data_IF_514519723035
#
_entry.id   IF_514519723035
#
_cell.length_a   1.000
_cell.length_b   1.000
_cell.length_c   1.000
_cell.angle_alpha   90.00
_cell.angle_beta   90.00
_cell.angle_gamma   90.00
#
_symmetry.space_group_name_H-M   'P 1'
#
loop_
_entity.id
_entity.type
_entity.pdbx_description
1 polymer ?
#
# COMPACT_ATOMS: atom_id res chain seq x y z
N UNK A 1 18.73 24.56 -57.59
CA UNK A 1 17.40 25.33 -56.76
C UNK A 1 16.48 24.26 -56.88
N UNK A 2 16.10 23.40 -57.87
CA UNK A 2 14.92 22.46 -58.33
C UNK A 2 14.85 21.37 -56.98
N UNK A 3 16.22 20.59 -56.96
CA UNK A 3 16.86 19.33 -55.96
C UNK A 3 16.12 19.42 -54.50
N UNK A 4 15.77 21.03 -53.77
CA UNK A 4 15.15 21.25 -53.19
C UNK A 4 13.77 21.18 -52.38
N UNK A 5 12.89 21.48 -53.93
CA UNK A 5 11.33 21.49 -53.63
C UNK A 5 11.05 20.05 -53.86
N UNK A 6 11.61 19.26 -54.31
CA UNK A 6 11.56 17.62 -54.84
C UNK A 6 11.96 16.62 -53.45
N UNK A 7 12.81 17.08 -52.29
CA UNK A 7 12.75 16.61 -51.11
C UNK A 7 11.77 17.25 -50.37
N UNK A 8 11.21 18.07 -50.55
CA UNK A 8 10.54 18.85 -49.44
C UNK A 8 8.70 18.42 -49.71
N UNK A 9 8.38 18.07 -51.08
CA UNK A 9 7.63 17.46 -51.19
C UNK A 9 7.48 15.91 -51.08
N UNK A 10 8.67 15.35 -51.38
CA UNK A 10 9.03 13.63 -50.67
C UNK A 10 8.55 13.75 -48.96
N UNK A 11 9.18 14.56 -48.09
CA UNK A 11 8.96 14.61 -46.84
C UNK A 11 7.24 15.21 -46.45
N UNK A 12 6.82 15.80 -47.41
CA UNK A 12 5.18 15.70 -47.27
C UNK A 12 4.45 15.04 -47.51
N UNK A 13 4.61 13.93 -48.86
CA UNK A 13 4.12 12.65 -48.87
C UNK A 13 4.19 12.27 -48.17
N UNK A 14 5.41 11.40 -47.10
CA UNK A 14 5.65 10.48 -46.29
C UNK A 14 5.19 10.62 -44.91
N UNK A 15 4.80 12.27 -44.91
CA UNK A 15 4.05 12.48 -43.20
C UNK A 15 2.56 12.50 -43.62
N UNK A 16 2.01 12.11 -45.00
CA UNK A 16 0.41 12.19 -44.75
C UNK A 16 -0.01 10.52 -45.32
N UNK A 17 0.94 9.90 -45.58
CA UNK A 17 0.89 8.60 -45.67
C UNK A 17 1.48 7.57 -44.90
N UNK A 18 2.38 7.57 -43.63
CA UNK A 18 2.71 7.00 -42.81
C UNK A 18 2.14 7.43 -41.45
N UNK A 19 1.43 6.72 -40.62
CA UNK A 19 0.35 6.77 -39.56
C UNK A 19 1.92 6.48 -38.98
N UNK A 20 1.76 7.37 -37.71
CA UNK A 20 2.83 7.29 -36.83
C UNK A 20 2.89 6.47 -35.85
N UNK A 21 3.87 5.70 -35.77
CA UNK A 21 3.87 4.15 -35.13
C UNK A 21 4.50 4.72 -34.01
N UNK A 22 3.51 5.12 -33.13
CA UNK A 22 3.93 5.57 -31.46
C UNK A 22 4.24 3.85 -30.77
N UNK A 23 5.34 3.95 -30.51
CA UNK A 23 5.50 2.72 -30.17
C UNK A 23 4.60 2.26 -28.57
N UNK A 24 3.69 1.70 -28.72
CA UNK A 24 2.66 1.36 -27.73
C UNK A 24 3.44 -0.04 -26.86
N UNK A 25 3.31 0.96 -25.86
CA UNK A 25 4.25 0.44 -24.51
C UNK A 25 3.21 -0.46 -23.83
N UNK A 26 3.27 -2.05 -24.70
CA UNK A 26 2.77 -3.09 -23.47
C UNK A 26 3.23 -3.25 -21.87
N UNK A 27 1.78 -2.32 -21.03
CA UNK A 27 2.37 -2.40 -19.53
C UNK A 27 1.75 -4.07 -19.34
N UNK A 28 2.72 -5.19 -18.36
CA UNK A 28 2.01 -5.78 -17.92
C UNK A 28 1.79 -5.56 -16.39
N UNK A 29 0.20 -6.02 -16.27
CA UNK A 29 -0.11 -6.27 -14.27
C UNK A 29 1.25 -6.22 -13.28
N UNK A 30 1.96 -5.94 -12.34
CA UNK A 30 2.65 -6.38 -11.81
C UNK A 30 2.02 -7.33 -11.06
N UNK A 31 2.60 -8.54 -11.09
CA UNK A 31 1.53 -9.82 -10.49
C UNK A 31 2.11 -9.73 -9.50
N UNK A 32 0.87 -9.15 -8.28
CA UNK A 32 0.26 -9.37 -6.98
C UNK A 32 1.07 -10.74 -6.53
N UNK A 33 2.08 -10.54 -5.53
CA UNK A 33 2.37 -11.09 -4.63
C UNK A 33 1.25 -11.01 -3.55
N UNK A 34 0.61 -12.00 -3.80
CA UNK A 34 -0.86 -12.32 -2.73
C UNK A 34 0.42 -12.90 -1.54
N UNK A 35 1.23 -12.06 -0.70
CA UNK A 35 1.06 -12.71 0.51
C UNK A 35 -0.03 -13.16 1.14
N UNK A 36 -0.27 -13.90 1.59
CA UNK A 36 -1.52 -14.74 2.43
C UNK A 36 -1.64 -13.69 4.01
N UNK A 37 -2.37 -12.35 2.93
CA UNK A 37 -2.78 -11.47 4.18
C UNK A 37 -3.44 -12.33 5.46
N UNK A 38 -3.26 -12.35 6.69
CA UNK A 38 -3.62 -12.71 7.88
C UNK A 38 -5.17 -11.90 8.00
N UNK A 39 -6.34 -13.32 8.05
CA UNK A 39 -7.55 -12.61 7.45
C UNK A 39 -8.31 -11.85 9.21
N UNK A 40 -7.73 -10.75 8.61
CA UNK A 40 -8.16 -9.59 10.04
C UNK A 40 -9.85 -9.21 10.46
N UNK A 41 -9.83 -9.54 11.49
CA UNK A 41 -11.36 -9.29 12.05
C UNK A 41 -11.52 -7.99 12.70
N UNK A 42 -12.87 -7.23 12.68
CA UNK A 42 -13.22 -6.11 12.85
C UNK A 42 -13.32 -6.66 14.33
N UNK A 43 -12.59 -6.00 15.78
CA UNK A 43 -12.86 -5.53 17.19
C UNK A 43 -13.47 -4.27 17.48
N UNK A 44 -14.50 -4.70 17.83
CA UNK A 44 -15.32 -3.41 18.29
C UNK A 44 -16.06 -3.66 19.90
N UNK A 45 -15.42 -2.65 20.66
CA UNK A 45 -15.20 -2.63 22.30
C UNK A 45 -15.67 -0.83 22.38
N UNK A 46 -16.21 -1.15 23.59
CA UNK A 46 -16.43 0.17 24.57
C UNK A 46 -15.54 0.69 25.75
N UNK A 47 -14.75 1.35 25.49
CA UNK A 47 -13.87 1.76 26.32
C UNK A 47 -13.87 3.61 27.10
N UNK A 48 -13.46 3.93 27.98
CA UNK A 48 -13.27 5.11 28.65
C UNK A 48 -12.79 5.94 27.54
N UNK A 49 -13.18 7.20 27.55
CA UNK A 49 -13.10 8.34 26.71
C UNK A 49 -11.25 8.54 27.39
N UNK A 50 -11.31 8.72 28.61
CA UNK A 50 -9.79 8.74 30.05
C UNK A 50 -9.17 7.96 28.94
N UNK A 51 -8.87 6.34 28.71
CA UNK A 51 -8.23 5.62 28.35
C UNK A 51 -7.64 5.32 27.10
N UNK A 52 -9.02 5.95 26.12
CA UNK A 52 -8.33 6.19 24.78
C UNK A 52 -7.58 7.58 24.51
N UNK A 53 -7.48 8.45 25.26
CA UNK A 53 -6.85 9.43 25.48
C UNK A 53 -5.26 9.05 25.44
N UNK A 54 -4.62 8.47 26.73
CA UNK A 54 -3.88 7.39 27.04
C UNK A 54 -3.07 7.01 26.16
N UNK A 55 -4.38 5.73 25.55
CA UNK A 55 -3.50 4.70 24.69
C UNK A 55 -3.19 5.87 23.30
N UNK A 56 -3.82 6.59 22.60
CA UNK A 56 -3.82 7.81 22.14
C UNK A 56 -1.86 8.23 21.61
N UNK A 57 -2.02 9.05 23.14
CA UNK A 57 -0.55 9.55 23.29
C UNK A 57 0.52 8.77 23.51
N UNK A 58 0.46 7.34 24.10
CA UNK A 58 1.32 6.80 23.68
C UNK A 58 2.05 5.95 22.09
N UNK A 59 0.98 5.86 21.80
CA UNK A 59 0.98 5.67 20.33
C UNK A 59 1.59 6.65 19.64
N UNK A 60 1.78 7.86 20.16
CA UNK A 60 1.97 9.16 19.19
C UNK A 60 3.68 9.28 19.52
N UNK A 61 3.55 8.75 21.59
CA UNK A 61 5.09 9.22 21.36
C UNK A 61 6.07 7.77 21.20
N UNK A 62 5.41 6.33 21.03
CA UNK A 62 6.92 5.99 20.14
C UNK A 62 6.46 5.14 19.03
N UNK A 63 5.13 6.02 18.36
CA UNK A 63 5.63 5.86 16.71
C UNK A 63 5.17 4.00 16.52
N UNK A 64 3.72 4.06 17.22
CA UNK A 64 3.13 2.49 17.35
C UNK A 64 1.68 2.93 17.11
N UNK A 65 1.19 1.77 16.36
CA UNK A 65 -0.56 2.06 15.96
C UNK A 65 -1.04 1.61 16.84
N UNK A 66 -2.46 1.96 16.92
CA UNK A 66 -3.45 1.82 18.32
C UNK A 66 -3.64 0.07 17.66
N UNK A 67 -3.73 -0.26 16.80
CA UNK A 67 -3.96 -1.95 16.34
C UNK A 67 -3.24 -2.53 17.02
N UNK A 68 -1.58 -2.50 16.86
CA UNK A 68 -0.50 -3.54 17.41
C UNK A 68 -0.52 -2.97 19.04
N UNK A 69 -0.83 -1.99 19.88
CA UNK A 69 -0.73 -1.49 20.98
C UNK A 69 -2.07 -2.50 21.58
N UNK A 70 -3.12 -2.78 20.66
CA UNK A 70 -3.71 -3.45 21.39
C UNK A 70 -4.05 -4.91 21.04
N UNK A 71 -3.23 -5.39 19.86
CA UNK A 71 -2.54 -6.90 19.68
C UNK A 71 -1.81 -7.62 21.00
N UNK A 72 -1.02 -6.65 21.75
CA UNK A 72 0.31 -6.49 22.65
C UNK A 72 -0.54 -6.73 23.32
N UNK A 73 -1.59 -6.09 23.88
CA UNK A 73 -1.88 -6.03 25.48
C UNK A 73 -2.85 -7.44 25.29
N UNK A 74 -3.55 -7.56 24.40
CA UNK A 74 -4.41 -8.57 24.39
C UNK A 74 -3.69 -9.85 24.78
N UNK A 75 -2.45 -10.20 23.75
CA UNK A 75 -1.86 -10.75 23.58
C UNK A 75 -0.47 -11.53 25.22
N UNK A 76 -0.51 -10.50 26.09
CA UNK A 76 -0.07 -10.56 27.29
C UNK A 76 -0.98 -10.50 28.12
N UNK A 77 -2.37 -10.23 28.30
CA UNK A 77 -3.04 -10.57 28.70
C UNK A 77 -3.54 -12.17 29.15
N UNK A 78 -3.76 -12.49 27.54
CA UNK A 78 -4.02 -14.45 27.72
C UNK A 78 -2.67 -15.13 28.27
N UNK A 79 -1.48 -14.64 28.00
CA UNK A 79 -0.48 -15.28 28.24
C UNK A 79 -0.02 -15.13 29.63
N UNK A 80 -0.67 -13.93 29.88
CA UNK A 80 -0.65 -14.06 31.46
C UNK A 80 -1.52 -14.98 32.02
N UNK A 81 -2.70 -15.19 31.55
CA UNK A 81 -3.89 -16.34 32.33
C UNK A 81 -3.51 -17.86 31.88
N UNK A 82 -2.33 -17.74 30.66
CA UNK A 82 -2.45 -19.05 30.08
C UNK A 82 -1.21 -19.35 31.39
N UNK A 83 -0.75 -18.76 31.90
CA UNK A 83 0.55 -19.31 32.97
C UNK A 83 -0.25 -19.58 34.24
N UNK A 84 -0.90 -20.42 34.73
CA UNK A 84 -1.22 -20.37 36.23
C UNK A 84 -0.40 -20.17 37.21
N UNK A 85 -0.74 -19.27 38.21
CA UNK A 85 -0.11 -19.04 39.61
C UNK A 85 0.18 -20.34 40.09
N UNK A 86 2.12 -20.11 39.88
CA UNK A 86 2.58 -21.42 40.51
C UNK A 86 2.48 -21.06 41.98
N UNK A 87 1.94 -21.11 42.59
CA UNK A 87 2.16 -21.04 44.08
C UNK A 87 3.31 -21.94 44.57
N UNK A 88 4.28 -21.09 45.25
CA UNK A 88 4.93 -21.43 46.21
C UNK A 88 5.22 -20.64 47.00
#
# INVERSE_FOLDING_TARGET
MENYQEKLGGLANKLKQEAPKTPIQEVQPVKDNKQEKVVEMQFNNWIPKTLLKLVKAHGVEFDISLKEITIKVLELYLQQKAKPTTNK
#
